data_IF_862102506480
#
_entry.id   IF_862102506480
#
_cell.length_a   1.000
_cell.length_b   1.000
_cell.length_c   1.000
_cell.angle_alpha   90.00
_cell.angle_beta   90.00
_cell.angle_gamma   90.00
#
_symmetry.space_group_name_H-M   'P 1'
#
loop_
_entity.id
_entity.type
_entity.pdbx_description
1 polymer ?
#
# COMPACT_ATOMS: atom_id res chain seq x y z
N UNK A 1 36.65 -107.80 -41.84
CA UNK A 1 37.65 -107.46 -41.05
C UNK A 1 36.71 -106.93 -40.23
N UNK A 2 37.10 -107.80 -38.83
CA UNK A 2 36.21 -107.25 -37.94
C UNK A 2 37.78 -106.06 -36.91
N UNK A 3 37.56 -105.58 -35.58
CA UNK A 3 36.48 -104.47 -35.44
C UNK A 3 37.60 -103.33 -34.25
N UNK A 4 37.20 -102.29 -34.07
CA UNK A 4 37.29 -101.37 -33.18
C UNK A 4 36.12 -100.81 -33.02
N UNK A 5 35.32 -100.59 -31.77
CA UNK A 5 35.68 -100.51 -30.59
C UNK A 5 35.22 -99.52 -30.06
N UNK A 6 34.72 -99.36 -29.17
CA UNK A 6 34.56 -98.40 -28.08
C UNK A 6 34.34 -96.88 -27.74
N UNK A 7 33.09 -95.99 -27.08
CA UNK A 7 32.48 -96.76 -25.81
C UNK A 7 31.54 -95.89 -26.05
N UNK A 8 30.13 -96.29 -26.25
CA UNK A 8 29.32 -95.93 -25.50
C UNK A 8 29.42 -95.44 -23.59
N UNK A 9 28.90 -94.60 -23.56
CA UNK A 9 28.92 -94.35 -21.77
C UNK A 9 27.47 -94.58 -21.26
N UNK A 10 27.15 -96.00 -21.54
CA UNK A 10 26.40 -96.92 -20.50
C UNK A 10 26.22 -96.13 -19.15
N UNK A 11 25.78 -96.34 -18.70
CA UNK A 11 25.34 -96.06 -16.93
C UNK A 11 24.55 -94.81 -15.92
N UNK A 12 23.34 -95.35 -16.79
CA UNK A 12 22.00 -94.65 -15.61
C UNK A 12 22.20 -95.86 -14.72
N UNK A 13 23.15 -95.62 -13.55
CA UNK A 13 23.37 -96.36 -12.42
C UNK A 13 21.87 -96.21 -11.83
N UNK A 14 21.31 -97.47 -11.23
CA UNK A 14 20.48 -97.49 -10.86
C UNK A 14 20.60 -96.96 -9.69
N UNK A 15 20.16 -95.58 -8.57
CA UNK A 15 20.32 -95.17 -7.97
C UNK A 15 19.97 -95.98 -6.71
N UNK A 16 20.84 -96.76 -5.78
CA UNK A 16 20.35 -97.28 -4.69
C UNK A 16 20.13 -96.29 -3.58
N UNK A 17 18.76 -95.77 -3.15
CA UNK A 17 18.50 -95.33 -2.18
C UNK A 17 19.40 -95.81 -1.07
N UNK A 18 20.36 -95.25 -0.48
CA UNK A 18 20.40 -95.73 1.31
C UNK A 18 19.38 -95.52 1.97
N UNK A 19 18.26 -96.63 1.96
CA UNK A 19 17.23 -96.77 3.13
C UNK A 19 18.22 -96.88 4.67
N UNK A 20 18.52 -95.95 5.33
CA UNK A 20 18.62 -96.02 6.57
C UNK A 20 17.75 -95.78 7.60
N UNK A 21 16.93 -97.28 8.08
CA UNK A 21 16.15 -97.53 8.61
C UNK A 21 14.73 -97.51 8.15
N UNK A 22 14.46 -98.33 6.99
CA UNK A 22 13.45 -98.56 6.36
C UNK A 22 12.97 -96.91 5.91
N UNK A 23 13.48 -96.26 5.30
CA UNK A 23 12.83 -94.68 4.84
C UNK A 23 13.73 -94.34 3.74
N UNK A 24 13.30 -93.94 2.54
CA UNK A 24 13.97 -93.97 1.28
C UNK A 24 14.92 -92.34 1.63
N UNK A 25 15.77 -92.00 1.03
CA UNK A 25 16.31 -90.77 1.23
C UNK A 25 15.81 -89.43 1.21
N UNK A 26 14.57 -89.49 0.08
CA UNK A 26 13.24 -88.02 -0.05
C UNK A 26 12.72 -87.94 1.38
N UNK A 27 12.35 -88.98 2.04
CA UNK A 27 11.79 -88.80 3.08
C UNK A 27 12.39 -88.79 4.59
N UNK A 28 13.79 -88.51 4.54
CA UNK A 28 14.50 -87.94 5.33
C UNK A 28 14.98 -86.88 5.06
N UNK A 29 14.58 -86.11 3.80
CA UNK A 29 15.14 -84.91 3.59
C UNK A 29 13.54 -84.42 3.85
N UNK A 30 12.67 -84.58 3.36
CA UNK A 30 11.31 -84.35 3.55
C UNK A 30 10.99 -83.88 4.89
N UNK A 31 11.30 -84.95 5.52
CA UNK A 31 11.46 -84.89 7.76
C UNK A 31 12.60 -83.14 8.22
N UNK A 32 13.75 -83.75 7.42
CA UNK A 32 14.35 -82.11 7.86
C UNK A 32 14.36 -80.87 7.24
N UNK A 33 13.63 -81.33 5.98
CA UNK A 33 12.73 -79.68 5.90
C UNK A 33 11.32 -79.12 6.74
N UNK A 34 10.31 -80.43 6.91
CA UNK A 34 9.83 -79.86 7.71
C UNK A 34 9.91 -79.67 9.14
N UNK A 35 10.63 -79.94 9.49
CA UNK A 35 11.63 -79.81 11.42
C UNK A 35 12.21 -78.02 10.78
N UNK A 36 12.54 -78.07 9.67
CA UNK A 36 13.45 -76.30 9.38
C UNK A 36 12.21 -75.39 9.15
N UNK A 37 10.88 -76.25 8.54
CA UNK A 37 9.72 -75.44 8.35
C UNK A 37 9.15 -75.13 9.60
N UNK A 38 8.53 -76.02 10.78
CA UNK A 38 8.60 -76.15 12.31
C UNK A 38 9.25 -74.92 12.98
N UNK A 39 10.74 -75.21 12.66
CA UNK A 39 11.90 -73.87 13.65
C UNK A 39 11.38 -72.73 13.00
N UNK A 40 10.94 -72.38 11.97
CA UNK A 40 10.77 -71.04 11.34
C UNK A 40 9.47 -70.66 11.81
N UNK A 41 8.23 -71.39 12.13
CA UNK A 41 6.97 -71.35 12.32
C UNK A 41 7.22 -70.61 14.03
N UNK A 42 7.77 -71.60 14.43
CA UNK A 42 8.09 -71.62 15.86
C UNK A 42 8.62 -70.32 16.44
N UNK A 43 9.56 -69.83 15.08
CA UNK A 43 10.91 -68.56 15.84
C UNK A 43 9.94 -67.29 15.34
N UNK A 44 8.96 -67.42 14.40
CA UNK A 44 7.82 -66.73 14.08
C UNK A 44 8.40 -65.49 13.12
N UNK A 45 9.04 -65.73 12.41
CA UNK A 45 10.03 -65.83 10.76
C UNK A 45 9.09 -64.76 9.90
N UNK A 46 7.70 -65.57 9.67
CA UNK A 46 6.91 -65.07 9.03
C UNK A 46 6.29 -63.76 9.58
N UNK A 47 5.83 -63.94 10.88
CA UNK A 47 5.46 -62.74 11.50
C UNK A 47 6.26 -61.24 11.05
N UNK A 48 7.45 -61.90 11.68
CA UNK A 48 8.21 -60.31 11.53
C UNK A 48 8.35 -59.82 10.24
N UNK A 49 8.57 -60.43 9.15
CA UNK A 49 8.48 -59.98 7.87
C UNK A 49 7.24 -58.94 7.77
N UNK A 50 6.09 -59.13 8.23
CA UNK A 50 4.81 -59.06 8.01
C UNK A 50 5.05 -57.42 8.97
N UNK A 51 5.51 -57.55 9.79
CA UNK A 51 5.31 -56.76 10.97
C UNK A 51 6.59 -55.47 10.06
N UNK A 52 7.57 -56.01 9.81
CA UNK A 52 8.38 -55.14 9.04
C UNK A 52 7.54 -54.58 7.80
N UNK A 53 6.84 -55.08 6.99
CA UNK A 53 5.86 -54.57 5.65
C UNK A 53 4.97 -53.88 6.26
N UNK A 54 3.96 -53.98 7.27
CA UNK A 54 3.07 -53.38 8.21
C UNK A 54 3.75 -51.76 8.60
N UNK A 55 4.71 -51.89 9.06
CA UNK A 55 5.31 -50.79 9.25
C UNK A 55 5.98 -49.95 8.29
N UNK A 56 6.57 -50.40 7.11
CA UNK A 56 6.53 -49.61 6.32
C UNK A 56 5.22 -49.03 5.17
N UNK A 57 4.56 -49.65 5.49
CA UNK A 57 2.88 -49.60 4.90
C UNK A 57 2.62 -47.96 5.52
N UNK A 58 2.65 -48.56 6.52
CA UNK A 58 2.19 -46.84 7.99
C UNK A 58 2.88 -46.59 7.88
N UNK A 59 4.19 -46.07 7.28
CA UNK A 59 5.22 -44.75 6.87
C UNK A 59 4.80 -44.39 5.92
N UNK A 60 3.80 -45.19 4.90
CA UNK A 60 4.21 -44.33 3.51
C UNK A 60 2.19 -44.06 3.62
N UNK A 61 1.44 -44.25 4.67
CA UNK A 61 0.38 -43.80 4.58
C UNK A 61 0.74 -42.61 5.54
N UNK A 62 1.43 -42.15 6.39
CA UNK A 62 1.62 -41.11 7.08
C UNK A 62 2.19 -40.34 6.09
N UNK A 63 3.10 -40.43 5.51
CA UNK A 63 3.82 -39.58 4.21
C UNK A 63 3.14 -38.92 3.28
N UNK A 64 2.09 -40.02 3.19
CA UNK A 64 1.31 -39.50 1.92
C UNK A 64 -0.48 -38.69 2.57
N UNK A 65 -0.85 -38.73 3.64
CA UNK A 65 -1.36 -38.08 4.57
C UNK A 65 -0.80 -36.69 4.64
N UNK A 66 0.57 -36.42 5.06
CA UNK A 66 1.28 -35.33 5.57
C UNK A 66 0.71 -34.72 3.71
N UNK A 67 1.53 -35.31 2.79
CA UNK A 67 1.69 -34.56 1.88
C UNK A 67 0.27 -33.65 1.02
N UNK A 68 -0.90 -34.58 1.56
CA UNK A 68 -2.37 -34.49 1.49
C UNK A 68 -2.28 -33.12 1.76
N UNK A 69 -2.15 -33.24 3.31
CA UNK A 69 -2.36 -32.32 4.07
C UNK A 69 -1.77 -30.86 3.60
N UNK A 70 -0.32 -31.01 3.27
CA UNK A 70 0.59 -30.00 3.16
C UNK A 70 0.00 -29.41 1.89
N UNK A 71 -0.55 -29.95 0.64
CA UNK A 71 -1.28 -29.57 -0.46
C UNK A 71 -2.67 -29.25 -0.43
N UNK A 72 -3.72 -29.45 0.61
CA UNK A 72 -4.31 -28.76 0.94
C UNK A 72 -4.61 -27.52 1.46
N UNK A 73 -3.39 -27.24 2.65
CA UNK A 73 -3.00 -26.36 3.47
C UNK A 73 -2.26 -25.01 2.36
N UNK A 74 -1.57 -25.43 1.40
CA UNK A 74 -0.81 -24.69 0.18
C UNK A 74 -1.68 -24.30 -1.15
N UNK A 75 -3.28 -25.11 -1.28
CA UNK A 75 -4.02 -24.85 -2.06
C UNK A 75 -4.98 -23.48 -1.50
N UNK A 76 -5.11 -23.79 0.17
CA UNK A 76 -5.86 -23.07 0.84
C UNK A 76 -4.96 -21.13 1.08
N UNK A 77 -3.81 -21.54 1.11
CA UNK A 77 -2.95 -20.51 0.79
C UNK A 77 -2.96 -19.26 -0.54
N UNK A 78 -3.15 -20.56 -1.18
CA UNK A 78 -2.78 -20.10 -3.09
C UNK A 78 -4.41 -19.13 -2.68
N UNK A 79 -5.35 -19.44 -2.75
CA UNK A 79 -6.73 -18.87 -2.42
C UNK A 79 -6.90 -18.20 -1.41
N UNK A 80 -6.21 -17.91 -0.07
CA UNK A 80 -6.39 -16.68 0.11
C UNK A 80 -5.74 -15.32 0.00
N UNK A 81 -4.05 -15.79 -1.00
CA UNK A 81 -3.88 -14.67 -1.60
C UNK A 81 -4.63 -14.45 -2.63
N UNK A 82 -5.04 -15.19 -3.41
CA UNK A 82 -6.01 -14.47 -4.76
C UNK A 82 -6.50 -13.46 -4.42
N UNK A 83 -7.58 -14.12 -3.09
CA UNK A 83 -8.62 -12.92 -2.52
C UNK A 83 -7.92 -12.08 -1.68
N UNK A 84 -6.99 -11.56 -1.08
CA UNK A 84 -6.23 -10.58 -0.74
C UNK A 84 -5.77 -9.66 -2.05
N UNK A 85 -5.54 -10.32 -3.39
CA UNK A 85 -4.74 -9.38 -3.95
C UNK A 85 -5.99 -8.76 -4.95
N UNK A 86 -7.44 -9.58 -4.89
CA UNK A 86 -8.35 -8.55 -5.86
C UNK A 86 -9.14 -7.79 -4.33
N UNK A 87 -9.03 -8.12 -3.14
CA UNK A 87 -8.94 -7.10 -2.17
C UNK A 87 -8.11 -5.45 -2.60
N UNK A 88 -6.97 -5.99 -2.31
CA UNK A 88 -5.95 -4.65 -2.82
C UNK A 88 -6.29 -3.86 -3.73
N UNK A 89 -6.17 -4.95 -4.85
CA UNK A 89 -7.18 -4.37 -6.14
C UNK A 89 -8.32 -3.81 -5.88
N UNK A 90 -9.25 -4.12 -5.46
CA UNK A 90 -10.35 -3.10 -5.46
C UNK A 90 -10.45 -1.78 -4.46
N UNK A 91 -9.83 -1.57 -3.64
CA UNK A 91 -9.15 -0.97 -2.46
C UNK A 91 -8.25 -0.03 -3.18
N UNK A 92 -7.31 -0.42 -3.84
CA UNK A 92 -6.52 0.53 -4.30
C UNK A 92 -7.72 1.44 -5.49
N UNK A 93 -8.33 1.02 -6.08
CA UNK A 93 -9.11 1.32 -7.44
C UNK A 93 -10.07 2.79 -6.24
N UNK A 94 -10.52 2.06 -5.50
CA UNK A 94 -11.63 2.52 -4.86
C UNK A 94 -10.45 4.12 -4.26
N UNK A 95 -9.67 3.57 -4.19
CA UNK A 95 -8.86 5.20 -3.09
C UNK A 95 -8.32 5.63 -4.23
N UNK A 96 -8.28 5.03 -5.42
CA UNK A 96 -7.77 6.20 -6.66
C UNK A 96 -9.23 7.62 -7.13
N UNK A 97 -9.90 6.93 -6.73
CA UNK A 97 -11.29 7.31 -7.03
C UNK A 97 -11.70 8.48 -5.85
N UNK A 98 -11.93 7.58 -4.91
CA UNK A 98 -11.96 8.80 -3.74
C UNK A 98 -10.84 10.03 -3.71
N UNK A 99 -9.38 10.05 -4.13
CA UNK A 99 -8.72 10.51 -4.28
C UNK A 99 -9.03 11.28 -5.61
N UNK A 100 -9.54 10.86 -6.82
CA UNK A 100 -9.97 12.05 -7.75
C UNK A 100 -11.28 13.21 -7.20
N UNK A 101 -11.98 12.27 -6.85
CA UNK A 101 -13.38 13.20 -6.27
C UNK A 101 -12.78 14.20 -4.99
N UNK A 102 -11.53 14.39 -4.01
CA UNK A 102 -11.30 14.75 -3.01
C UNK A 102 -10.37 16.10 -4.24
N UNK A 103 -10.03 15.27 -5.31
CA UNK A 103 -8.82 16.89 -5.55
C UNK A 103 -10.09 17.44 -6.72
N UNK A 104 -11.57 17.06 -7.64
CA UNK A 104 -12.01 18.00 -7.71
C UNK A 104 -12.80 18.73 -7.31
N UNK A 105 -13.10 18.11 -5.75
CA UNK A 105 -13.70 19.39 -5.00
C UNK A 105 -12.95 20.05 -4.32
N UNK A 106 -11.59 19.78 -4.05
CA UNK A 106 -10.44 20.95 -3.76
C UNK A 106 -10.20 21.93 -4.90
N UNK A 107 -10.46 21.36 -6.13
CA UNK A 107 -9.86 22.46 -6.95
C UNK A 107 -10.98 23.33 -7.41
N UNK A 108 -12.41 23.09 -7.19
CA UNK A 108 -13.49 23.79 -7.04
C UNK A 108 -13.63 25.05 -5.70
N UNK A 109 -13.18 24.29 -4.57
CA UNK A 109 -13.29 25.49 -3.61
C UNK A 109 -12.17 26.36 -3.58
N UNK A 110 -10.59 25.49 -4.40
CA UNK A 110 -9.73 26.68 -4.49
C UNK A 110 -9.91 28.19 -5.55
N UNK A 111 -11.00 27.41 -6.39
CA UNK A 111 -11.24 28.55 -7.59
C UNK A 111 -12.28 29.58 -6.65
N UNK A 112 -13.21 29.30 -5.78
CA UNK A 112 -14.20 29.59 -5.08
C UNK A 112 -13.28 30.64 -4.17
N UNK A 113 -12.51 30.25 -3.76
CA UNK A 113 -11.66 31.26 -2.80
C UNK A 113 -10.53 32.17 -3.66
N UNK A 114 -10.25 31.86 -4.72
CA UNK A 114 -9.38 32.66 -5.75
C UNK A 114 -9.99 33.70 -5.71
N UNK A 115 -11.48 33.30 -6.56
CA UNK A 115 -12.50 34.20 -7.06
C UNK A 115 -12.99 35.29 -5.46
N UNK A 116 -13.01 34.99 -4.73
CA UNK A 116 -13.39 35.89 -3.49
C UNK A 116 -12.28 36.67 -3.26
N UNK A 117 -11.01 36.45 -3.03
CA UNK A 117 -9.88 36.71 -2.45
C UNK A 117 -9.78 37.90 -3.94
N UNK A 118 -9.82 38.03 -4.93
CA UNK A 118 -9.56 38.88 -6.17
C UNK A 118 -10.70 39.64 -5.93
N UNK A 119 -12.18 39.28 -5.17
CA UNK A 119 -12.99 40.39 -5.32
C UNK A 119 -12.37 41.50 -4.04
N UNK A 120 -12.31 40.64 -2.41
CA UNK A 120 -11.77 41.64 -1.65
C UNK A 120 -10.85 42.50 -2.11
N UNK A 121 -9.26 41.96 -2.89
CA UNK A 121 -8.67 42.62 -3.10
C UNK A 121 -8.79 43.81 -3.80
N UNK A 122 -9.51 43.70 -5.16
CA UNK A 122 -10.18 44.71 -5.74
C UNK A 122 -11.22 46.12 -4.79
N UNK A 123 -11.89 45.43 -3.90
CA UNK A 123 -12.59 46.34 -3.18
C UNK A 123 -11.27 47.49 -2.03
N UNK A 124 -10.49 46.55 -1.63
CA UNK A 124 -9.46 47.08 -1.23
C UNK A 124 -8.73 48.40 -1.81
N UNK A 125 -8.13 48.30 -3.22
CA UNK A 125 -7.93 49.08 -3.77
C UNK A 125 -8.60 49.98 -4.06
N UNK A 126 -9.89 49.81 -4.72
CA UNK A 126 -10.89 51.03 -5.15
C UNK A 126 -11.42 51.55 -3.63
N UNK A 127 -11.07 51.03 -2.27
CA UNK A 127 -11.17 51.76 -0.88
C UNK A 127 -9.91 53.03 -1.05
N UNK A 128 -9.22 52.53 -1.06
CA UNK A 128 -7.34 53.19 -1.18
C UNK A 128 -7.69 54.12 -2.30
N UNK A 129 -8.19 54.09 -3.23
CA UNK A 129 -7.83 54.73 -4.33
C UNK A 129 -8.97 56.16 -4.11
N UNK A 130 -9.97 55.78 -3.77
CA UNK A 130 -11.12 56.91 -3.19
C UNK A 130 -10.48 57.62 -1.88
N UNK A 131 -9.76 56.94 -1.11
CA UNK A 131 -9.08 57.87 0.62
C UNK A 131 -8.23 58.71 -0.52
N UNK A 132 -7.29 57.75 -1.22
CA UNK A 132 -5.88 58.73 -2.07
C UNK A 132 -6.96 60.21 -2.52
N UNK A 133 -7.84 60.13 -3.56
CA UNK A 133 -8.48 61.21 -3.84
C UNK A 133 -9.03 62.01 -2.97
N UNK A 134 -10.08 61.41 -2.30
CA UNK A 134 -10.76 62.61 -0.62
C UNK A 134 -9.43 63.35 -0.55
N UNK A 135 -7.63 62.85 -0.10
CA UNK A 135 -6.91 63.58 0.30
C UNK A 135 -6.15 64.37 -0.84
N UNK A 136 -6.55 63.98 -2.00
CA UNK A 136 -5.81 64.92 -3.09
C UNK A 136 -6.68 65.93 -3.37
N UNK A 137 -7.97 65.74 -3.18
CA UNK A 137 -8.53 67.05 -3.44
C UNK A 137 -9.10 67.77 -2.29
N UNK A 138 -8.57 68.05 -1.07
CA UNK A 138 -8.40 68.60 -0.09
C UNK A 138 -6.71 68.67 0.09
N UNK A 139 -5.80 68.47 -0.54
CA UNK A 139 -4.70 68.93 -0.55
C UNK A 139 -4.96 70.23 -1.88
N UNK A 140 -5.27 69.93 -2.68
CA UNK A 140 -5.41 70.93 -4.11
C UNK A 140 -5.98 72.35 -3.20
N UNK A 141 -7.56 72.09 -2.59
CA UNK A 141 -8.31 72.77 -2.03
C UNK A 141 -7.11 73.93 -0.91
N UNK A 142 -6.31 72.89 -0.22
CA UNK A 142 -5.55 73.92 0.89
C UNK A 142 -4.41 74.74 0.12
N UNK A 143 -3.67 74.09 -0.86
CA UNK A 143 -3.16 74.59 -1.91
C UNK A 143 -3.47 76.25 -2.70
N UNK A 144 -4.98 76.22 -3.31
CA UNK A 144 -5.56 77.13 -3.16
C UNK A 144 -6.01 77.92 -2.66
N UNK A 145 -6.43 77.84 -1.27
CA UNK A 145 -6.42 78.63 -0.27
C UNK A 145 -5.35 79.58 0.32
N UNK A 146 -4.05 78.55 0.36
CA UNK A 146 -2.85 78.92 0.78
C UNK A 146 -2.56 80.37 0.00
N UNK A 147 -2.73 80.01 -1.45
CA UNK A 147 -1.83 80.86 -2.63
C UNK A 147 -3.05 81.90 -2.87
N UNK A 148 -4.74 81.90 -2.67
CA UNK A 148 -5.20 83.03 -2.25
C UNK A 148 -5.21 84.07 -0.98
N UNK A 149 -4.88 83.39 -0.09
CA UNK A 149 -4.52 84.02 1.16
C UNK A 149 -3.23 85.15 0.99
N UNK A 150 -2.17 84.51 0.29
CA UNK A 150 -1.07 85.09 0.14
C UNK A 150 -1.17 85.94 -1.10
N UNK A 151 -1.76 85.81 -2.26
CA UNK A 151 -1.59 86.49 -3.04
C UNK A 151 -2.95 87.98 -2.14
N UNK A 152 -4.19 87.82 -1.48
CA UNK A 152 -4.30 88.96 -0.78
C UNK A 152 -3.61 89.72 0.43
N UNK A 153 -2.68 88.91 0.66
CA UNK A 153 -1.69 89.37 2.06
C UNK A 153 -1.06 90.49 0.77
N UNK A 154 -0.92 90.49 -0.41
CA UNK A 154 0.49 91.33 -0.97
C UNK A 154 -0.08 92.25 -1.67
N UNK A 155 -1.86 92.40 -1.64
CA UNK A 155 -2.68 93.00 -2.21
C UNK A 155 -3.02 94.21 -1.45
N UNK A 156 -3.30 93.82 -0.28
CA UNK A 156 -4.01 94.52 0.94
C UNK A 156 -2.25 94.89 1.30
N UNK A 157 -1.25 94.50 1.29
CA UNK A 157 0.34 94.95 1.67
C UNK A 157 0.42 96.63 0.91
N UNK A 158 0.27 95.95 -0.80
CA UNK A 158 0.26 96.94 -1.21
C UNK A 158 -1.03 98.24 -1.77
N UNK A 159 -2.01 98.18 -1.21
CA UNK A 159 -2.80 98.88 -0.74
C UNK A 159 -3.25 99.38 0.49
N UNK A 160 -2.29 99.06 1.05
CA UNK A 160 -1.83 100.17 2.62
C UNK A 160 -1.68 101.27 2.57
N UNK A 161 -2.57 102.78 2.31
CA UNK A 161 -1.80 103.66 2.48
C UNK A 161 -2.58 104.71 4.14
N UNK A 162 -1.93 105.56 4.25
CA UNK A 162 -2.33 106.24 5.99
C UNK A 162 -3.84 106.41 5.69
N UNK A 163 -4.57 106.33 4.79
CA UNK A 163 -5.96 107.17 4.91
C UNK A 163 -6.80 105.97 4.81
N UNK A 164 -6.30 104.61 4.16
CA UNK A 164 -7.23 103.63 4.33
C UNK A 164 -7.12 102.84 5.65
N UNK A 165 -6.00 103.08 6.50
CA UNK A 165 -5.54 102.71 7.75
C UNK A 165 -6.44 103.32 8.87
N UNK A 166 -6.56 104.72 8.95
CA UNK A 166 -8.03 105.34 9.22
C UNK A 166 -8.44 104.71 9.17
N UNK A 167 -9.32 104.76 8.17
CA UNK A 167 -10.82 104.39 7.81
C UNK A 167 -11.20 102.82 8.42
N UNK A 168 -10.29 101.70 8.18
CA UNK A 168 -9.93 100.81 9.11
C UNK A 168 -10.25 100.89 10.58
N UNK A 169 -8.77 101.81 11.36
CA UNK A 169 -9.20 102.09 12.49
C UNK A 169 -11.19 102.32 13.05
N UNK A 170 -10.92 103.68 12.32
CA UNK A 170 -12.81 103.74 12.49
C UNK A 170 -13.74 103.03 12.68
N UNK A 171 -13.42 102.24 11.72
CA UNK A 171 -14.34 101.21 10.95
C UNK A 171 -13.99 99.85 12.44
N UNK A 172 -13.54 99.85 13.06
CA UNK A 172 -12.84 98.77 13.88
C UNK A 172 -13.51 99.28 15.32
N UNK A 173 -13.36 100.68 15.43
CA UNK A 173 -13.74 101.40 16.37
C UNK A 173 -15.47 101.71 16.76
N UNK A 174 -16.23 101.60 15.27
CA UNK A 174 -17.45 101.85 15.50
C UNK A 174 -17.87 100.33 15.46
N UNK A 175 -17.06 99.39 15.57
CA UNK A 175 -17.90 98.06 15.66
C UNK A 175 -17.63 97.52 16.46
N UNK A 176 -16.58 97.76 17.20
CA UNK A 176 -16.58 97.90 18.83
C UNK A 176 -17.65 98.78 19.28
N UNK A 177 -18.16 99.43 19.23
CA UNK A 177 -19.03 100.63 19.80
C UNK A 177 -20.53 100.05 19.44
N UNK A 178 -20.74 99.25 17.98
CA UNK A 178 -22.33 98.58 18.00
C UNK A 178 -22.64 97.28 18.62
N UNK A 179 -21.92 96.24 19.60
CA UNK A 179 -22.05 95.68 20.21
C UNK A 179 -22.84 95.85 21.59
N UNK A 180 -23.42 96.48 21.53
CA UNK A 180 -23.99 96.93 23.08
C UNK A 180 -25.81 97.58 22.84
#
# INVERSE_FOLDING_TARGET
MEPVGTVAHEGVAPHTDPEAVGMDATAWVSLAMAAFIAILLFKKVPALIGSVLDGRIAQIKEQLAEATRLRAEAEALKGEYEAKLAAAAGEADAMRKAAEHEAEGLIADAKVNADALIVRRQKMAEDKIGAAERAAIVAIRAKAVNAATTAAAVLIAQGHDAQADKALVDRAITGLGTIN
#
